data_IF_555371060463
#
_entry.id   IF_555371060463
#
_cell.length_a   1.000
_cell.length_b   1.000
_cell.length_c   1.000
_cell.angle_alpha   90.00
_cell.angle_beta   90.00
_cell.angle_gamma   90.00
#
_symmetry.space_group_name_H-M   'P 1'
#
loop_
_entity.id
_entity.type
_entity.pdbx_description
1 polymer ?
#
# COMPACT_ATOMS: atom_id res chain seq x y z
N UNK A 1 -19.49 -35.33 -8.93
CA UNK A 1 -18.80 -36.75 -9.48
C UNK A 1 -17.36 -36.59 -7.94
N UNK A 2 -17.07 -37.84 -7.70
CA UNK A 2 -16.11 -37.82 -6.84
C UNK A 2 -14.37 -37.47 -7.73
N UNK A 3 -13.45 -36.64 -6.89
CA UNK A 3 -12.06 -37.09 -7.77
C UNK A 3 -11.43 -37.76 -6.92
N UNK A 4 -9.88 -38.37 -7.74
CA UNK A 4 -9.28 -39.52 -7.34
C UNK A 4 -7.82 -38.56 -7.93
N UNK A 5 -7.06 -38.58 -7.10
CA UNK A 5 -5.59 -38.03 -7.08
C UNK A 5 -4.44 -39.68 -6.90
N UNK A 6 -3.80 -39.55 -8.69
CA UNK A 6 -2.85 -40.37 -8.49
C UNK A 6 -1.90 -39.92 -7.44
N UNK A 7 -1.05 -40.71 -6.40
CA UNK A 7 -0.04 -40.40 -5.74
C UNK A 7 1.41 -40.42 -5.85
N UNK A 8 1.47 -40.68 -7.06
CA UNK A 8 2.70 -41.17 -7.22
C UNK A 8 2.89 -40.21 -9.11
N UNK A 9 1.91 -39.49 -9.61
CA UNK A 9 2.26 -38.95 -10.59
C UNK A 9 1.28 -37.35 -10.46
N UNK A 10 0.14 -37.20 -10.09
CA UNK A 10 -0.71 -36.32 -9.33
C UNK A 10 -1.67 -36.22 -10.17
N UNK A 11 -2.36 -37.12 -11.43
CA UNK A 11 -2.96 -36.99 -12.26
C UNK A 11 -3.99 -37.19 -11.21
N UNK A 12 -5.37 -36.80 -12.16
CA UNK A 12 -6.98 -36.33 -11.35
C UNK A 12 -7.62 -37.10 -11.78
N UNK A 13 -8.47 -38.37 -11.48
CA UNK A 13 -9.89 -38.75 -12.32
C UNK A 13 -10.81 -38.57 -11.63
N UNK A 14 -11.70 -37.95 -12.20
CA UNK A 14 -13.25 -38.00 -12.17
C UNK A 14 -14.18 -39.12 -12.30
N UNK A 15 -15.07 -39.47 -11.22
CA UNK A 15 -15.00 -40.39 -11.50
C UNK A 15 -16.44 -41.23 -10.02
N UNK A 16 -17.16 -41.98 -10.01
CA UNK A 16 -17.47 -42.42 -8.47
C UNK A 16 -16.76 -43.43 -7.96
N UNK A 17 -15.66 -43.96 -8.46
CA UNK A 17 -14.52 -44.82 -8.04
C UNK A 17 -13.29 -44.34 -8.65
N UNK A 18 -12.05 -44.66 -8.35
CA UNK A 18 -10.41 -44.64 -8.67
C UNK A 18 -11.02 -45.37 -9.66
N UNK A 19 -9.99 -44.64 -10.65
CA UNK A 19 -9.90 -46.03 -12.14
C UNK A 19 -8.46 -47.26 -12.09
N UNK A 20 -9.02 -48.38 -12.09
CA UNK A 20 -8.30 -49.70 -12.10
C UNK A 20 -6.68 -49.03 -12.45
N UNK A 21 -6.48 -48.53 -13.17
CA UNK A 21 -5.06 -47.79 -13.41
C UNK A 21 -5.32 -46.71 -14.13
N UNK A 22 -3.55 -46.37 -13.36
CA UNK A 22 -2.97 -44.40 -14.18
C UNK A 22 -3.48 -44.78 -15.17
N UNK A 23 -3.49 -43.90 -16.07
CA UNK A 23 -3.40 -43.62 -17.37
C UNK A 23 -2.21 -42.85 -18.00
N UNK A 24 -1.83 -42.11 -16.98
CA UNK A 24 -0.20 -41.42 -17.15
C UNK A 24 0.84 -42.70 -16.51
N UNK A 25 0.80 -42.58 -15.46
CA UNK A 25 1.92 -43.67 -15.22
C UNK A 25 1.79 -45.13 -14.92
N UNK A 26 0.38 -45.75 -15.32
CA UNK A 26 0.71 -47.28 -15.35
C UNK A 26 0.83 -47.83 -13.42
N UNK A 27 0.70 -47.23 -12.41
CA UNK A 27 -0.11 -47.67 -11.05
C UNK A 27 -1.39 -48.39 -11.17
N UNK A 28 -1.71 -49.28 -10.15
CA UNK A 28 -2.74 -49.90 -9.94
C UNK A 28 -3.37 -48.76 -9.01
N UNK A 29 -4.78 -49.20 -9.08
CA UNK A 29 -5.99 -48.08 -8.44
C UNK A 29 -5.51 -47.99 -6.80
N UNK A 30 -4.81 -48.73 -5.92
CA UNK A 30 -4.36 -49.00 -4.52
C UNK A 30 -3.76 -47.49 -4.33
N UNK A 31 -3.13 -47.11 -5.83
CA UNK A 31 -2.06 -45.59 -5.92
C UNK A 31 -3.15 -44.07 -5.70
N UNK A 32 -4.12 -44.95 -5.71
CA UNK A 32 -5.20 -43.39 -6.09
C UNK A 32 -5.75 -43.24 -4.73
N UNK A 33 -5.36 -41.46 -4.05
CA UNK A 33 -6.57 -40.97 -2.57
C UNK A 33 -7.78 -40.48 -3.30
N UNK A 34 -8.92 -40.48 -2.93
CA UNK A 34 -9.99 -39.31 -2.62
C UNK A 34 -9.47 -38.06 -2.30
N UNK A 35 -9.98 -37.13 -3.25
CA UNK A 35 -9.38 -35.37 -3.02
C UNK A 35 -10.97 -35.36 -2.40
N UNK A 36 -10.89 -35.24 -1.02
CA UNK A 36 -11.93 -34.62 -0.38
C UNK A 36 -11.50 -32.96 -0.16
N UNK A 37 -12.20 -32.21 -0.85
CA UNK A 37 -12.12 -30.83 -0.72
C UNK A 37 -12.50 -30.84 0.76
N UNK A 38 -11.31 -30.46 1.37
CA UNK A 38 -11.41 -29.83 2.20
C UNK A 38 -12.04 -28.23 2.23
N UNK A 39 -12.86 -27.78 2.80
CA UNK A 39 -13.75 -26.05 2.84
C UNK A 39 -13.27 -26.00 4.31
N UNK A 40 -12.24 -25.67 4.40
CA UNK A 40 -11.05 -25.36 5.31
C UNK A 40 -10.14 -24.05 5.41
N UNK A 41 -10.52 -23.07 6.06
CA UNK A 41 -9.70 -22.08 5.89
C UNK A 41 -8.17 -22.30 6.43
N UNK A 42 -7.10 -21.96 5.47
CA UNK A 42 -6.09 -21.78 5.57
C UNK A 42 -5.62 -21.25 6.84
N UNK A 43 -5.08 -21.93 8.29
CA UNK A 43 -4.53 -21.23 9.08
C UNK A 43 -3.48 -20.77 8.86
N UNK A 44 -2.90 -19.94 9.08
CA UNK A 44 -1.38 -19.15 9.21
C UNK A 44 -0.71 -19.04 11.03
N UNK A 45 0.35 -19.22 10.50
CA UNK A 45 0.85 -19.84 11.95
C UNK A 45 1.22 -18.23 12.40
N UNK A 46 1.58 -16.91 11.56
CA UNK A 46 1.48 -15.60 12.13
C UNK A 46 0.71 -15.03 10.90
N UNK A 47 0.33 -13.81 10.87
CA UNK A 47 -0.40 -12.56 10.65
C UNK A 47 -0.19 -11.38 10.79
N UNK A 48 0.11 -10.52 9.42
CA UNK A 48 0.16 -9.64 9.61
C UNK A 48 -0.52 -8.68 9.09
N UNK A 49 -0.90 -7.90 10.41
CA UNK A 49 -2.76 -7.19 10.27
C UNK A 49 -2.03 -5.33 10.65
N UNK A 50 -2.57 -4.36 9.59
CA UNK A 50 -3.09 -3.39 10.28
C UNK A 50 -3.23 -2.88 11.70
N UNK A 51 -2.45 -2.15 12.13
CA UNK A 51 -2.36 -1.80 13.74
C UNK A 51 -2.18 -2.68 14.61
N UNK A 52 -1.01 -3.74 14.24
CA UNK A 52 -0.68 -4.98 15.07
C UNK A 52 0.59 -4.22 16.17
N UNK A 53 0.70 -2.94 15.84
CA UNK A 53 1.59 -1.62 17.47
C UNK A 53 0.53 -1.38 18.85
N UNK A 54 -0.75 -1.50 17.94
CA UNK A 54 -1.71 -0.80 19.14
C UNK A 54 -1.98 -2.21 20.01
N UNK A 55 -1.60 -1.90 21.33
CA UNK A 55 -1.71 -1.91 23.00
C UNK A 55 -0.55 -2.32 22.96
N UNK A 56 0.93 -1.97 22.47
CA UNK A 56 2.02 -1.40 22.52
C UNK A 56 2.13 -1.02 24.28
N UNK A 57 3.13 -0.81 24.51
CA UNK A 57 3.67 -0.11 25.96
C UNK A 57 3.45 1.73 25.42
N UNK A 58 3.55 2.39 26.11
CA UNK A 58 3.42 4.13 25.53
C UNK A 58 4.61 4.67 25.18
N UNK A 59 5.62 4.22 25.49
CA UNK A 59 7.25 4.58 25.16
C UNK A 59 7.34 3.96 23.85
N UNK A 60 7.03 2.55 23.50
CA UNK A 60 7.09 2.31 22.52
C UNK A 60 6.19 2.26 21.13
N UNK A 61 4.66 2.72 21.56
CA UNK A 61 3.94 3.56 20.84
C UNK A 61 4.51 4.95 20.27
N UNK A 62 5.01 5.63 21.33
CA UNK A 62 5.55 6.96 20.76
C UNK A 62 6.63 6.88 19.76
N UNK A 63 7.67 5.74 20.12
CA UNK A 63 8.53 5.45 19.36
C UNK A 63 8.26 5.28 17.49
N UNK A 64 7.47 4.24 17.69
CA UNK A 64 6.42 4.35 16.23
C UNK A 64 5.93 5.16 15.95
N UNK A 65 5.71 6.54 16.20
CA UNK A 65 4.81 7.65 15.74
C UNK A 65 6.37 8.46 15.39
N UNK A 66 7.07 8.49 16.80
CA UNK A 66 8.45 9.60 16.26
C UNK A 66 9.02 9.06 14.63
N UNK A 67 9.52 7.96 14.86
CA UNK A 67 10.07 7.23 13.87
C UNK A 67 9.24 7.20 12.34
N UNK A 68 7.90 6.89 12.58
CA UNK A 68 6.91 7.22 11.38
C UNK A 68 7.19 8.52 10.57
N UNK A 69 7.37 9.49 11.51
CA UNK A 69 7.43 11.08 11.14
C UNK A 69 8.79 11.60 10.57
N UNK A 70 9.65 10.83 11.43
CA UNK A 70 11.38 11.08 10.97
C UNK A 70 11.64 10.34 9.57
N UNK A 71 11.31 9.54 8.98
CA UNK A 71 10.98 8.76 7.99
C UNK A 71 9.76 9.26 7.04
N UNK A 72 9.11 10.01 6.90
CA UNK A 72 7.98 10.83 6.31
C UNK A 72 9.30 12.20 5.99
N UNK A 73 9.48 12.56 6.66
CA UNK A 73 10.34 13.74 6.62
C UNK A 73 11.67 13.42 5.91
N UNK A 74 12.52 12.72 5.79
CA UNK A 74 13.65 11.88 4.77
C UNK A 74 13.46 11.91 3.72
N UNK A 75 12.17 11.20 3.36
CA UNK A 75 11.52 11.10 1.64
C UNK A 75 11.63 13.12 1.47
N UNK A 76 10.98 13.89 1.87
CA UNK A 76 11.03 15.06 1.32
C UNK A 76 12.42 15.72 1.68
N UNK A 77 13.54 15.80 2.26
CA UNK A 77 14.50 15.90 2.89
C UNK A 77 15.67 15.47 1.46
N UNK A 78 15.35 14.48 1.37
CA UNK A 78 16.43 13.33 0.38
C UNK A 78 15.87 13.87 -1.05
N UNK A 79 14.81 14.45 -1.45
CA UNK A 79 14.24 14.79 -3.04
C UNK A 79 14.79 16.19 -2.73
N UNK A 80 14.42 17.11 -2.03
CA UNK A 80 15.03 18.34 -2.25
C UNK A 80 16.39 17.96 -2.39
N UNK A 81 17.57 17.69 -1.52
CA UNK A 81 18.85 17.44 -1.73
C UNK A 81 19.37 16.77 -3.04
N UNK A 82 18.66 16.03 -3.20
CA UNK A 82 18.76 15.39 -4.86
C UNK A 82 18.34 16.68 -5.86
N UNK A 83 17.94 17.40 -5.82
CA UNK A 83 17.64 18.64 -6.99
C UNK A 83 18.56 19.70 -6.49
N UNK A 84 19.30 19.40 -5.36
CA UNK A 84 20.31 21.02 -4.96
C UNK A 84 21.38 20.19 -5.76
N UNK A 85 21.72 18.66 -5.73
CA UNK A 85 23.12 17.89 -6.11
C UNK A 85 23.05 18.12 -7.26
N UNK A 86 21.80 17.83 -8.49
CA UNK A 86 22.06 18.06 -9.65
C UNK A 86 21.94 19.50 -10.40
N UNK A 87 21.63 20.14 -9.68
CA UNK A 87 22.26 21.88 -9.33
C UNK A 87 23.36 22.27 -9.45
N UNK A 88 24.49 21.72 -8.65
CA UNK A 88 25.94 21.56 -9.04
C UNK A 88 26.46 20.79 -9.47
N UNK A 89 25.98 19.60 -10.28
CA UNK A 89 26.35 18.89 -10.83
C UNK A 89 26.83 17.67 -10.28
N UNK A 90 26.67 17.08 -9.61
CA UNK A 90 26.82 15.97 -9.28
C UNK A 90 25.62 14.90 -9.29
N UNK A 91 25.28 14.45 -10.28
CA UNK A 91 24.20 13.65 -10.93
C UNK A 91 24.16 12.10 -9.93
N UNK A 92 25.45 11.94 -9.57
CA UNK A 92 25.87 10.50 -8.82
C UNK A 92 25.05 10.43 -7.41
N UNK A 93 25.36 11.88 -6.98
CA UNK A 93 25.11 12.01 -5.78
C UNK A 93 23.38 12.12 -5.67
N UNK A 94 22.94 13.13 -6.34
CA UNK A 94 21.23 13.16 -6.69
C UNK A 94 20.68 11.53 -6.89
N UNK A 95 20.79 10.73 -7.94
CA UNK A 95 20.74 9.43 -7.71
C UNK A 95 20.45 8.71 -6.72
N UNK A 96 21.74 8.61 -5.72
CA UNK A 96 21.88 8.45 -4.34
C UNK A 96 20.23 8.92 -3.26
N UNK A 97 20.45 10.26 -3.17
CA UNK A 97 19.24 10.57 -2.47
C UNK A 97 17.84 10.04 -2.70
N UNK A 98 17.69 9.97 -4.75
CA UNK A 98 16.38 9.56 -4.59
C UNK A 98 15.99 8.53 -4.17
N UNK A 99 17.53 7.40 -4.23
CA UNK A 99 16.91 5.73 -3.98
C UNK A 99 16.69 5.81 -2.85
N UNK A 100 17.50 6.43 -1.68
CA UNK A 100 17.22 6.11 -0.61
C UNK A 100 16.00 6.90 0.21
N UNK A 101 15.37 8.21 -0.68
CA UNK A 101 13.76 8.67 -0.30
C UNK A 101 12.82 7.64 -0.74
N UNK A 102 13.24 6.53 -1.53
CA UNK A 102 12.48 6.15 -1.64
C UNK A 102 12.24 4.24 -0.81
N UNK A 103 13.73 4.18 0.04
CA UNK A 103 13.81 3.41 0.68
C UNK A 103 12.99 3.75 2.28
N UNK A 104 13.34 5.25 2.45
CA UNK A 104 12.79 6.21 3.90
C UNK A 104 11.28 6.08 3.39
N UNK A 105 11.04 5.99 2.05
CA UNK A 105 8.83 5.93 1.56
C UNK A 105 8.31 4.60 1.99
N UNK A 106 9.34 3.40 2.01
CA UNK A 106 8.94 2.27 1.98
C UNK A 106 9.22 1.91 3.76
N UNK A 107 10.16 2.17 4.49
CA UNK A 107 10.22 2.61 5.84
C UNK A 107 8.74 2.87 6.79
N UNK A 108 8.55 4.13 6.42
CA UNK A 108 7.44 5.33 6.42
C UNK A 108 6.22 4.11 6.35
N UNK A 109 6.30 3.25 5.24
CA UNK A 109 5.14 2.88 5.17
C UNK A 109 4.89 1.60 5.92
N UNK A 110 5.87 0.84 6.29
CA UNK A 110 5.98 -0.33 7.38
C UNK A 110 5.25 0.60 8.74
N UNK A 111 5.72 1.83 9.24
CA UNK A 111 5.45 2.46 10.25
C UNK A 111 3.89 2.74 10.63
N UNK A 112 3.42 3.15 9.26
CA UNK A 112 2.32 3.28 8.92
C UNK A 112 1.71 2.17 9.28
N UNK A 113 1.70 1.08 8.64
CA UNK A 113 0.80 -0.21 8.73
C UNK A 113 1.06 -0.56 10.27
N UNK A 114 1.67 -0.27 10.82
CA UNK A 114 1.87 -0.83 12.52
C UNK A 114 0.87 -0.19 13.51
N UNK A 115 1.40 1.46 12.88
CA UNK A 115 -0.06 1.81 13.61
C UNK A 115 -1.44 2.12 13.56
N UNK A 116 -1.64 1.76 11.90
CA UNK A 116 -3.05 1.57 11.78
C UNK A 116 -3.58 3.24 12.12
N UNK A 117 -3.03 3.96 11.89
CA UNK A 117 -3.73 5.60 12.55
C UNK A 117 -4.06 6.36 10.55
N UNK A 118 -3.18 6.18 9.76
CA UNK A 118 -3.46 6.98 8.92
C UNK A 118 -3.69 5.70 7.84
N UNK A 119 -3.88 4.49 7.73
CA UNK A 119 -4.11 3.29 6.85
C UNK A 119 -5.00 2.59 7.44
N UNK A 120 -6.25 2.06 6.87
CA UNK A 120 -6.98 0.75 6.87
C UNK A 120 -6.64 0.25 6.56
N UNK A 121 -7.22 -1.40 7.21
CA UNK A 121 -7.85 -2.64 6.57
C UNK A 121 -8.58 -2.36 5.00
N UNK A 122 -9.61 -1.42 4.51
CA UNK A 122 -10.12 -1.01 3.87
C UNK A 122 -9.99 -0.37 2.89
N UNK A 123 -9.75 -0.70 1.59
CA UNK A 123 -9.54 0.27 0.50
C UNK A 123 -10.36 1.14 0.48
N UNK A 124 -11.78 0.78 0.38
CA UNK A 124 -12.64 1.50 0.34
C UNK A 124 -13.09 3.19 0.94
N UNK A 125 -12.11 2.27 2.50
CA UNK A 125 -12.33 4.01 3.38
C UNK A 125 -10.89 4.38 3.59
N UNK A 126 -10.05 3.79 3.24
CA UNK A 126 -8.82 4.51 2.77
C UNK A 126 -8.94 5.78 1.71
N UNK A 127 -10.02 5.58 0.57
CA UNK A 127 -9.85 6.14 -0.50
C UNK A 127 -10.73 7.52 0.12
N UNK A 128 -12.05 7.27 0.48
CA UNK A 128 -12.68 8.63 1.22
C UNK A 128 -11.50 8.92 2.30
N UNK A 129 -11.45 8.76 3.50
CA UNK A 129 -10.26 9.43 4.15
C UNK A 129 -9.66 10.44 3.11
N UNK A 130 -8.85 9.94 2.00
CA UNK A 130 -7.77 10.42 1.38
C UNK A 130 -8.78 11.30 0.42
N UNK A 131 -9.91 11.30 -0.11
CA UNK A 131 -10.84 12.05 -0.98
C UNK A 131 -10.98 13.45 -0.30
N UNK A 132 -11.37 13.09 1.17
CA UNK A 132 -11.97 14.61 2.08
C UNK A 132 -10.66 15.26 2.83
N UNK A 133 -9.21 14.42 3.13
CA UNK A 133 -8.15 15.14 3.33
C UNK A 133 -7.29 16.25 2.35
N UNK A 134 -7.43 15.46 0.87
CA UNK A 134 -7.00 16.26 -0.40
C UNK A 134 -7.85 17.61 -0.21
N UNK A 135 -9.46 17.41 -0.08
CA UNK A 135 -10.35 18.59 -0.52
C UNK A 135 -9.90 19.59 0.89
N UNK A 136 -9.24 19.05 2.07
CA UNK A 136 -8.97 20.05 3.21
C UNK A 136 -7.61 20.77 2.66
N UNK A 137 -6.58 19.90 2.37
CA UNK A 137 -5.36 20.10 1.72
C UNK A 137 -5.09 21.19 0.90
N UNK A 138 -5.87 21.06 0.09
CA UNK A 138 -6.26 22.11 -1.32
C UNK A 138 -6.54 23.47 -0.85
N UNK A 139 -7.69 23.34 -0.01
CA UNK A 139 -8.52 24.75 0.92
C UNK A 139 -6.90 25.51 1.85
N UNK A 140 -6.58 24.75 2.26
CA UNK A 140 -5.00 25.37 3.41
C UNK A 140 -4.07 25.65 2.58
N UNK A 141 -3.47 25.33 1.52
CA UNK A 141 -2.73 25.90 0.30
C UNK A 141 -3.27 26.63 -0.21
N UNK A 142 -3.92 26.63 -0.94
CA UNK A 142 -4.80 27.91 -1.51
C UNK A 142 -4.50 29.35 -0.52
N UNK A 143 -4.94 29.10 0.68
CA UNK A 143 -5.22 30.24 1.58
C UNK A 143 -3.73 30.67 1.77
N UNK A 144 -2.82 29.84 2.02
CA UNK A 144 -1.15 29.61 2.15
C UNK A 144 -0.89 30.77 0.98
N UNK A 145 -1.42 30.57 -0.36
CA UNK A 145 -0.34 30.99 -1.56
C UNK A 145 -1.52 32.47 -1.43
N UNK A 146 -2.79 32.98 -1.01
CA UNK A 146 -3.19 34.28 -0.97
C UNK A 146 -2.54 35.01 -0.01
N UNK A 147 -2.26 34.44 0.82
CA UNK A 147 -1.23 35.36 2.08
C UNK A 147 -0.05 35.35 1.47
N UNK A 148 0.60 34.78 0.39
CA UNK A 148 1.98 35.74 0.19
C UNK A 148 2.11 35.71 -1.02
N UNK A 149 0.66 36.03 -1.74
CA UNK A 149 0.52 36.94 -2.61
C UNK A 149 0.34 38.36 -2.39
N UNK A 150 -0.22 38.46 -0.76
CA UNK A 150 -0.68 39.63 -0.13
C UNK A 150 0.65 40.55 0.23
N UNK A 151 1.81 39.67 0.04
CA UNK A 151 3.01 39.90 1.21
C UNK A 151 4.08 39.97 -0.14
N UNK A 152 3.97 40.21 -1.43
CA UNK A 152 4.06 39.72 -2.67
C UNK A 152 5.52 39.18 -2.90
N UNK A 153 5.42 37.58 -2.40
CA UNK A 153 6.43 36.45 -1.84
C UNK A 153 5.86 35.61 -2.84
N UNK A 154 5.90 36.07 -4.59
CA UNK A 154 5.53 35.52 -5.83
C UNK A 154 6.39 33.76 -5.37
N UNK A 155 7.72 34.03 -5.58
CA UNK A 155 8.39 32.28 -5.63
C UNK A 155 7.17 31.22 -4.61
N UNK A 156 6.83 31.97 -3.02
CA UNK A 156 6.13 30.87 -2.66
C UNK A 156 4.51 30.81 -2.81
N UNK A 157 3.84 32.38 -3.26
CA UNK A 157 2.76 31.71 -4.26
C UNK A 157 2.63 30.87 -5.38
N UNK A 158 3.34 31.23 -6.27
CA UNK A 158 3.30 30.44 -7.08
C UNK A 158 3.31 28.86 -6.84
N UNK A 159 4.84 28.06 -6.09
CA UNK A 159 4.84 27.34 -5.64
C UNK A 159 3.49 25.82 -4.98
N UNK A 160 2.83 27.60 -3.89
CA UNK A 160 2.30 26.29 -2.75
C UNK A 160 0.88 26.53 -3.76
N UNK A 161 0.63 27.81 -4.53
CA UNK A 161 -0.53 27.52 -5.44
C UNK A 161 -0.56 26.56 -6.43
N UNK A 162 0.10 25.71 -7.24
CA UNK A 162 0.63 24.60 -8.06
C UNK A 162 0.50 23.34 -6.99
N UNK A 163 0.95 23.31 -6.26
CA UNK A 163 0.46 22.03 -5.31
C UNK A 163 -1.05 22.40 -4.70
N UNK A 164 -1.83 23.04 -4.42
CA UNK A 164 -3.42 23.29 -3.93
C UNK A 164 -3.87 22.79 -5.90
N UNK A 165 -3.20 22.76 -6.45
CA UNK A 165 -4.12 22.53 -7.84
C UNK A 165 -4.03 20.63 -7.92
N UNK A 166 -2.66 20.21 -7.44
CA UNK A 166 -2.38 18.83 -7.12
C UNK A 166 -3.26 18.36 -6.68
N UNK A 167 -3.68 18.71 -5.07
CA UNK A 167 -4.44 18.20 -4.39
C UNK A 167 -5.86 18.11 -4.73
N UNK A 168 -6.56 18.90 -5.15
CA UNK A 168 -7.49 19.33 -5.96
C UNK A 168 -7.67 17.61 -7.41
N UNK A 169 -6.23 17.87 -7.80
CA UNK A 169 -6.18 16.76 -8.98
C UNK A 169 -6.38 15.19 -7.95
N UNK A 170 -6.04 15.03 -6.96
CA UNK A 170 -5.97 13.82 -6.00
C UNK A 170 -7.13 13.93 -5.79
N UNK A 171 -7.82 14.21 -4.80
CA UNK A 171 -8.49 14.31 -4.37
C UNK A 171 -10.24 14.13 -5.42
N UNK A 172 -9.98 14.85 -7.29
CA UNK A 172 -11.10 14.43 -7.67
C UNK A 172 -10.77 12.71 -8.40
N UNK A 173 -9.02 12.21 -7.95
CA UNK A 173 -8.92 11.07 -8.71
C UNK A 173 -9.59 9.62 -7.40
N UNK A 174 -9.02 10.19 -6.57
CA UNK A 174 -9.72 9.21 -5.55
C UNK A 174 -11.23 9.18 -5.07
N UNK A 175 -12.19 10.34 -5.53
CA UNK A 175 -13.59 10.38 -6.04
C UNK A 175 -14.26 9.51 -7.19
N UNK A 176 -13.19 9.74 -8.51
CA UNK A 176 -13.39 8.94 -9.24
C UNK A 176 -13.37 7.15 -9.19
N UNK A 177 -12.30 6.67 -8.41
CA UNK A 177 -12.13 5.41 -8.15
C UNK A 177 -13.30 5.50 -7.09
N UNK A 178 -13.27 5.50 -5.85
CA UNK A 178 -14.76 5.13 -5.03
C UNK A 178 -16.02 4.87 -6.11
N UNK A 179 -16.40 5.71 -7.33
CA UNK A 179 -17.62 5.74 -8.03
C UNK A 179 -17.14 4.55 -8.50
N UNK A 180 -16.19 4.66 -9.08
CA UNK A 180 -15.93 3.15 -10.39
C UNK A 180 -15.93 2.37 -9.54
N UNK A 181 -14.97 1.89 -8.73
CA UNK A 181 -14.97 0.66 -8.07
C UNK A 181 -16.06 0.26 -7.13
N UNK A 182 -16.49 0.88 -6.51
CA UNK A 182 -17.43 1.12 -4.62
C UNK A 182 -18.68 1.58 -4.89
N UNK A 183 -19.32 2.33 -6.06
CA UNK A 183 -20.44 3.27 -6.23
C UNK A 183 -20.58 3.47 -5.38
N UNK A 184 -19.75 4.67 -4.74
CA UNK A 184 -19.78 5.41 -3.67
C UNK A 184 -19.32 6.85 -4.27
N UNK A 185 -20.42 8.28 -3.88
CA UNK A 185 -19.76 9.09 -3.96
C UNK A 185 -19.40 9.86 -2.19
N UNK A 186 -18.49 11.07 -2.36
CA UNK A 186 -18.45 12.07 -1.15
C UNK A 186 -18.11 13.26 -1.02
#
# INVERSE_FOLDING_TARGET
AKKWRCTVCGYIHEGPEAPDQCPMCKVGKEKFVEVVEQEGNLEFVTEHVIGDGKGASKELWEGLQNHFMGECTEVGMYLAMSRQADREGYPEIAEAYKRYAYEEADHASRFAELLGEVVTDSTKKNLMMRAEAECGACSGKMDLAKKAKALNLDAIHDTVHEMAKDEARHGRGFEGLLKRYFNTEV
#
